data_IF_685969405712
#
_entry.id   IF_685969405712
#
_cell.length_a   1.000
_cell.length_b   1.000
_cell.length_c   1.000
_cell.angle_alpha   90.00
_cell.angle_beta   90.00
_cell.angle_gamma   90.00
#
_symmetry.space_group_name_H-M   'P 1'
#
loop_
_entity.id
_entity.type
_entity.pdbx_description
1 polymer ?
#
# COMPACT_ATOMS: atom_id res chain seq x y z
N UNK A 1 -29.61 5.42 12.30
CA UNK A 1 -30.45 5.63 10.86
C UNK A 1 -30.30 4.86 10.05
N UNK A 2 -31.23 3.78 9.74
CA UNK A 2 -30.42 2.67 8.32
C UNK A 2 -30.75 3.54 7.31
N UNK A 3 -28.99 3.99 7.30
CA UNK A 3 -28.34 4.50 6.12
C UNK A 3 -27.88 3.54 4.83
N UNK A 4 -29.29 2.42 4.48
CA UNK A 4 -29.26 1.66 3.25
C UNK A 4 -28.64 2.52 1.93
N UNK A 5 -27.95 2.25 1.59
CA UNK A 5 -27.59 2.90 0.18
C UNK A 5 -28.25 2.78 -1.11
N UNK A 6 -28.67 3.98 -1.34
CA UNK A 6 -29.59 4.65 -2.28
C UNK A 6 -29.42 4.54 -4.12
N UNK A 7 -30.18 3.32 -4.82
CA UNK A 7 -30.27 3.06 -5.60
C UNK A 7 -28.91 4.18 -6.38
N UNK A 8 -28.72 3.74 -7.34
CA UNK A 8 -27.64 4.55 -8.56
C UNK A 8 -27.93 4.67 -10.27
N UNK A 9 -28.33 5.15 -10.36
CA UNK A 9 -28.34 5.39 -11.63
C UNK A 9 -27.16 5.35 -12.69
N UNK A 10 -26.35 5.81 -12.87
CA UNK A 10 -24.91 5.45 -13.32
C UNK A 10 -23.72 5.16 -12.31
N UNK A 11 -23.08 4.17 -12.62
CA UNK A 11 -21.80 3.37 -12.18
C UNK A 11 -20.53 4.02 -11.36
N UNK A 12 -20.41 5.34 -12.57
CA UNK A 12 -19.10 6.19 -13.24
C UNK A 12 -19.40 6.79 -11.47
N UNK A 13 -20.51 7.20 -11.44
CA UNK A 13 -20.64 8.19 -10.16
C UNK A 13 -19.88 7.70 -8.81
N UNK A 14 -20.05 6.44 -8.46
CA UNK A 14 -19.07 5.65 -7.24
C UNK A 14 -17.52 5.75 -7.58
N UNK A 15 -17.32 5.70 -8.79
CA UNK A 15 -15.88 5.60 -9.23
C UNK A 15 -14.83 7.13 -8.42
N UNK A 16 -14.00 6.46 -7.50
CA UNK A 16 -12.37 7.16 -6.72
C UNK A 16 -11.32 6.93 -7.73
N UNK A 17 -10.60 7.99 -7.68
CA UNK A 17 -9.31 7.83 -8.17
C UNK A 17 -8.66 6.77 -6.49
N UNK A 18 -7.88 5.91 -7.01
CA UNK A 18 -7.65 4.85 -5.53
C UNK A 18 -6.52 5.93 -4.74
N UNK A 19 -6.24 7.08 -4.97
CA UNK A 19 -5.51 7.80 -4.16
C UNK A 19 -5.99 8.27 -3.39
N UNK A 20 -7.34 8.80 -4.00
CA UNK A 20 -8.29 9.55 -2.92
C UNK A 20 -9.41 8.44 -2.33
N UNK A 21 -9.66 7.30 -2.96
CA UNK A 21 -10.68 6.15 -2.04
C UNK A 21 -10.49 6.27 -0.47
N UNK A 22 -11.86 6.20 -0.43
CA UNK A 22 -11.82 5.88 1.11
C UNK A 22 -12.01 4.07 1.65
N UNK A 23 -11.67 3.61 2.33
CA UNK A 23 -11.51 2.20 2.47
C UNK A 23 -12.80 2.16 3.16
N UNK A 24 -13.19 0.87 3.03
CA UNK A 24 -14.93 0.56 3.84
C UNK A 24 -15.04 -0.73 4.57
N UNK A 25 -13.16 -1.37 4.42
CA UNK A 25 -12.99 -2.36 5.05
C UNK A 25 -13.77 -3.52 5.07
N UNK A 26 -13.79 -3.78 3.73
CA UNK A 26 -15.14 -4.68 2.94
C UNK A 26 -13.67 -4.98 1.60
N UNK A 27 -14.00 -6.65 1.50
CA UNK A 27 -13.28 -7.35 0.42
C UNK A 27 -11.91 -8.19 0.89
N UNK A 28 -11.34 -8.21 2.03
CA UNK A 28 -10.65 -8.86 2.43
C UNK A 28 -9.06 -8.21 1.67
N UNK A 29 -8.28 -9.54 1.10
CA UNK A 29 -7.27 -9.33 0.28
C UNK A 29 -7.05 -8.54 -1.11
N UNK A 30 -8.36 -8.62 -1.53
CA UNK A 30 -8.57 -7.48 -2.77
C UNK A 30 -9.26 -5.59 -1.98
N UNK A 31 -9.01 -5.60 -1.06
CA UNK A 31 -8.95 -4.46 -0.45
C UNK A 31 -7.37 -3.56 0.03
N UNK A 32 -6.97 -4.74 0.93
CA UNK A 32 -5.83 -4.63 1.63
C UNK A 32 -4.21 -4.74 0.76
N UNK A 33 -4.74 -5.92 -0.06
CA UNK A 33 -3.60 -6.64 -0.76
C UNK A 33 -3.35 -6.20 -1.93
N UNK A 34 -3.99 -6.45 -2.71
CA UNK A 34 -3.92 -6.25 -4.48
C UNK A 34 -3.87 -4.84 -4.60
N UNK A 35 -3.19 -4.69 -6.05
CA UNK A 35 -2.68 -3.01 -6.18
C UNK A 35 -3.40 -2.36 -6.88
N UNK A 36 -2.84 -2.13 -7.76
CA UNK A 36 -2.78 -1.08 -9.55
C UNK A 36 -3.56 -2.49 -10.20
N UNK A 37 -3.44 -3.92 -9.96
CA UNK A 37 -3.83 -4.65 -11.28
C UNK A 37 -5.27 -4.93 -10.65
N UNK A 38 -5.90 -4.21 -9.37
CA UNK A 38 -7.73 -4.43 -9.53
C UNK A 38 -7.89 -3.58 -9.01
N UNK A 39 -8.86 -2.85 -9.83
CA UNK A 39 -9.63 -1.63 -9.70
C UNK A 39 -10.84 -1.88 -8.26
N UNK A 40 -10.20 -1.27 -6.84
CA UNK A 40 -10.95 -1.38 -5.80
C UNK A 40 -12.45 -0.18 -5.95
N UNK A 41 -12.87 0.29 -6.85
CA UNK A 41 -13.75 0.75 -7.16
C UNK A 41 -15.58 -0.33 -7.48
N UNK A 42 -14.69 -1.46 -7.91
CA UNK A 42 -15.58 -2.98 -8.08
C UNK A 42 -16.07 -2.95 -6.96
N UNK A 43 -14.97 -3.38 -5.53
CA UNK A 43 -15.49 -3.76 -4.26
C UNK A 43 -16.66 -2.46 -3.65
N UNK A 44 -16.60 -1.77 -3.85
CA UNK A 44 -17.99 -0.71 -3.68
C UNK A 44 -19.12 -1.23 -4.53
N UNK A 45 -19.13 -1.65 -5.28
CA UNK A 45 -20.34 -2.41 -6.59
C UNK A 45 -20.60 -3.62 -5.88
N UNK A 46 -19.70 -4.57 -5.48
CA UNK A 46 -20.29 -5.30 -4.75
C UNK A 46 -20.83 -5.28 -2.70
N UNK A 47 -20.29 -4.30 -2.22
CA UNK A 47 -20.78 -3.88 -1.31
C UNK A 47 -21.86 -3.19 -0.83
N UNK A 48 -22.44 -2.17 -2.15
CA UNK A 48 -23.68 -1.68 -2.28
C UNK A 48 -24.84 -3.18 -2.72
N UNK A 49 -24.90 -3.77 -3.36
CA UNK A 49 -25.15 -4.84 -3.61
C UNK A 49 -25.93 -5.60 -2.86
N UNK A 50 -24.50 -6.21 -1.95
CA UNK A 50 -25.07 -7.02 -0.63
C UNK A 50 -26.07 -6.00 0.38
N UNK A 51 -25.39 -4.86 0.48
CA UNK A 51 -25.60 -3.61 1.48
C UNK A 51 -27.33 -3.73 1.45
N UNK A 52 -27.74 -3.19 0.46
CA UNK A 52 -29.18 -3.36 0.26
C UNK A 52 -30.09 -4.36 -0.04
N UNK A 53 -29.62 -5.68 0.59
CA UNK A 53 -30.71 -6.64 0.88
C UNK A 53 -31.15 -7.28 1.74
N UNK A 54 -32.35 -6.61 2.40
CA UNK A 54 -33.27 -7.07 3.69
C UNK A 54 -32.68 -7.86 4.86
N UNK A 55 -32.11 -9.14 4.62
CA UNK A 55 -31.62 -10.32 5.04
C UNK A 55 -30.25 -10.57 5.09
N UNK A 56 -29.63 -9.66 4.88
CA UNK A 56 -27.85 -9.46 4.75
C UNK A 56 -27.49 -8.02 5.71
N UNK A 57 -26.45 -8.58 6.73
CA UNK A 57 -26.56 -7.50 7.19
C UNK A 57 -24.70 -7.62 7.15
N UNK A 58 -24.20 -6.53 7.40
CA UNK A 58 -22.66 -6.49 7.04
C UNK A 58 -22.06 -5.56 8.69
N UNK A 59 -21.13 -6.26 9.43
CA UNK A 59 -20.35 -5.42 10.69
C UNK A 59 -18.72 -5.55 10.40
N UNK A 60 -18.72 -3.91 10.46
CA UNK A 60 -17.05 -3.63 10.82
C UNK A 60 -17.06 -3.84 11.90
N UNK A 61 -15.45 -3.52 12.10
CA UNK A 61 -14.88 -3.88 13.77
C UNK A 61 -14.67 -4.55 14.21
N UNK A 62 -15.77 -5.92 13.79
CA UNK A 62 -15.66 -7.18 14.76
C UNK A 62 -14.49 -8.72 14.50
N UNK A 63 -14.36 -8.86 15.54
CA UNK A 63 -13.14 -10.39 15.62
C UNK A 63 -14.24 -11.23 16.34
N UNK A 64 -14.20 -12.26 14.94
CA UNK A 64 -14.71 -13.47 15.62
C UNK A 64 -13.58 -13.85 16.75
N UNK A 65 -14.13 -14.65 17.34
CA UNK A 65 -13.12 -15.13 18.92
C UNK A 65 -12.31 -14.17 19.62
N UNK A 66 -12.89 -12.87 19.44
CA UNK A 66 -12.36 -11.74 20.29
C UNK A 66 -13.39 -10.78 20.99
N UNK A 67 -13.92 -9.65 19.85
CA UNK A 67 -15.02 -9.25 20.02
C UNK A 67 -16.22 -9.60 20.31
N UNK A 68 -16.70 -10.75 19.12
CA UNK A 68 -17.64 -11.67 19.44
C UNK A 68 -16.91 -12.97 19.51
N UNK A 69 -17.53 -13.80 20.45
CA UNK A 69 -17.25 -15.58 20.69
C UNK A 69 -17.67 -16.05 20.03
N UNK A 70 -18.14 -17.88 19.79
CA UNK A 70 -18.79 -18.19 19.35
C UNK A 70 -19.77 -18.62 20.11
N UNK A 71 -19.89 -18.71 21.51
CA UNK A 71 -20.95 -18.35 22.02
C UNK A 71 -21.97 -17.59 22.46
N UNK A 72 -21.23 -16.35 22.05
CA UNK A 72 -22.43 -15.14 21.97
C UNK A 72 -22.78 -14.99 20.39
N UNK A 73 -22.07 -15.66 19.43
CA UNK A 73 -22.82 -16.31 18.46
C UNK A 73 -24.34 -16.66 18.19
N UNK A 74 -24.52 -17.87 19.34
CA UNK A 74 -24.87 -19.25 19.77
C UNK A 74 -26.61 -18.47 20.38
N UNK A 75 -26.17 -17.51 21.39
CA UNK A 75 -27.14 -17.09 22.16
C UNK A 75 -27.73 -15.43 21.57
N UNK A 76 -27.36 -14.87 20.54
CA UNK A 76 -27.74 -14.00 19.64
C UNK A 76 -29.10 -15.19 18.23
N UNK A 77 -28.80 -16.34 18.38
CA UNK A 77 -29.62 -17.22 17.83
C UNK A 77 -28.94 -17.72 16.65
N UNK A 78 -28.10 -17.16 16.15
CA UNK A 78 -27.26 -17.60 15.07
C UNK A 78 -27.29 -19.44 15.27
N UNK A 79 -27.68 -20.36 13.93
CA UNK A 79 -27.70 -21.39 13.60
C UNK A 79 -26.65 -22.30 12.75
N UNK A 80 -25.58 -21.11 12.45
CA UNK A 80 -24.76 -22.14 11.36
C UNK A 80 -23.79 -20.57 11.29
N UNK A 81 -22.56 -21.11 11.19
CA UNK A 81 -21.17 -20.35 11.14
C UNK A 81 -20.51 -21.14 9.75
N UNK A 82 -19.98 -20.11 9.41
CA UNK A 82 -18.85 -20.62 8.05
C UNK A 82 -18.01 -19.69 8.60
N UNK A 83 -16.69 -20.07 8.41
CA UNK A 83 -15.41 -19.51 8.80
C UNK A 83 -14.70 -19.57 7.32
N UNK A 84 -14.43 -18.27 7.06
CA UNK A 84 -14.28 -17.59 5.77
C UNK A 84 -12.90 -16.50 5.55
N UNK A 85 -11.90 -16.73 6.46
CA UNK A 85 -11.35 -15.47 7.38
C UNK A 85 -10.07 -15.58 6.76
N UNK A 86 -10.15 -16.22 5.40
CA UNK A 86 -8.31 -16.44 4.49
C UNK A 86 -7.46 -16.74 5.33
N UNK A 87 -6.32 -16.69 4.56
CA UNK A 87 -5.09 -16.89 5.21
C UNK A 87 -4.35 -15.63 5.43
N UNK A 88 -4.61 -15.30 6.24
CA UNK A 88 -4.31 -13.43 6.93
C UNK A 88 -2.73 -13.50 7.90
N UNK A 89 -2.64 -15.15 8.03
CA UNK A 89 -1.44 -14.72 9.12
C UNK A 89 0.15 -14.74 8.13
N UNK A 90 0.80 -14.08 8.53
CA UNK A 90 2.10 -13.63 8.14
C UNK A 90 3.02 -14.28 8.17
N UNK A 91 3.47 -15.24 7.30
CA UNK A 91 5.18 -15.88 7.00
C UNK A 91 6.25 -15.16 7.74
N UNK A 92 6.16 -15.86 8.56
CA UNK A 92 8.21 -15.41 9.42
C UNK A 92 9.24 -16.03 9.01
N UNK A 93 9.84 -15.54 8.16
CA UNK A 93 11.18 -16.60 7.71
C UNK A 93 11.89 -16.36 8.79
N UNK A 94 12.32 -17.49 9.35
CA UNK A 94 13.39 -17.35 9.98
C UNK A 94 14.62 -16.71 9.88
N UNK A 95 15.35 -15.68 10.16
CA UNK A 95 16.71 -14.74 9.67
C UNK A 95 16.95 -14.43 11.15
N UNK A 96 18.49 -14.45 10.47
CA UNK A 96 19.31 -13.22 11.90
C UNK A 96 18.51 -11.68 11.74
N UNK A 97 18.68 -11.12 12.68
CA UNK A 97 18.02 -9.48 13.08
C UNK A 97 16.61 -9.42 11.95
N UNK A 98 15.73 -10.34 11.81
CA UNK A 98 14.06 -10.44 11.41
C UNK A 98 13.32 -9.08 11.83
N UNK A 99 13.79 -8.28 12.45
CA UNK A 99 13.18 -7.30 13.16
C UNK A 99 13.95 -6.16 13.30
N UNK A 100 15.37 -6.07 12.73
CA UNK A 100 15.97 -4.85 12.64
C UNK A 100 15.24 -3.74 11.31
N UNK A 101 15.80 -2.58 11.74
CA UNK A 101 15.18 -1.22 10.95
C UNK A 101 15.84 -2.06 9.62
N UNK A 102 14.71 -1.56 8.36
CA UNK A 102 14.71 -1.42 6.74
C UNK A 102 14.10 -2.83 6.75
N UNK A 103 13.71 -3.95 7.68
CA UNK A 103 13.45 -5.46 7.57
C UNK A 103 11.59 -4.85 7.70
N UNK A 104 11.24 -5.80 6.78
CA UNK A 104 9.45 -5.74 6.70
C UNK A 104 9.25 -6.79 6.39
N UNK A 105 7.86 -7.47 6.86
CA UNK A 105 7.18 -8.36 6.08
C UNK A 105 6.40 -7.73 4.84
N UNK A 106 5.83 -8.24 3.49
CA UNK A 106 5.39 -7.91 2.54
C UNK A 106 3.91 -7.36 3.00
N UNK A 107 3.20 -8.42 4.00
CA UNK A 107 1.85 -8.02 3.91
C UNK A 107 1.91 -7.00 5.31
N UNK A 108 2.69 -5.99 6.07
CA UNK A 108 2.77 -5.26 7.04
C UNK A 108 3.19 -3.65 5.88
N UNK A 109 3.88 -4.10 5.05
CA UNK A 109 4.13 -3.29 3.52
C UNK A 109 2.74 -2.35 3.06
N UNK A 110 2.23 -3.36 2.33
CA UNK A 110 1.14 -3.81 1.62
C UNK A 110 -0.21 -2.92 2.81
N UNK A 111 -0.36 -3.88 3.74
CA UNK A 111 -1.57 -3.71 4.80
C UNK A 111 -1.41 -1.81 5.25
N UNK A 112 0.09 -1.91 5.69
CA UNK A 112 0.55 -0.49 5.88
C UNK A 112 0.13 1.07 4.85
N UNK A 113 0.75 0.24 3.23
CA UNK A 113 0.47 1.67 2.42
C UNK A 113 -1.08 1.59 1.78
N UNK A 114 -2.01 0.42 2.15
CA UNK A 114 -3.16 0.55 1.53
C UNK A 114 -4.04 0.13 2.97
N UNK A 115 -3.85 0.39 4.12
CA UNK A 115 -4.85 0.28 4.99
C UNK A 115 -5.03 2.04 5.97
N UNK A 116 -3.53 2.44 5.86
CA UNK A 116 -3.40 3.36 6.56
C UNK A 116 -3.44 4.60 5.69
N UNK A 117 -3.37 4.47 4.76
CA UNK A 117 -3.27 5.49 3.07
C UNK A 117 -2.25 6.02 3.60
N UNK A 118 -0.91 5.45 3.64
CA UNK A 118 0.50 6.20 3.81
C UNK A 118 0.76 7.37 2.94
N UNK A 119 0.04 6.58 1.21
CA UNK A 119 0.82 7.25 0.34
C UNK A 119 -0.35 8.53 0.16
N UNK A 120 -1.77 8.97 0.97
CA UNK A 120 -2.28 9.56 0.71
C UNK A 120 -1.53 11.31 1.21
N UNK A 121 -1.64 12.09 0.46
CA UNK A 121 -1.01 13.65 1.02
C UNK A 121 -1.39 14.15 2.20
N UNK A 122 -2.78 13.90 2.50
CA UNK A 122 -3.78 13.81 4.02
C UNK A 122 -3.24 13.44 4.96
N UNK A 123 -2.64 12.17 4.90
CA UNK A 123 -2.67 11.16 5.91
C UNK A 123 -1.33 11.57 6.82
N UNK A 124 -1.72 10.99 7.99
CA UNK A 124 -0.45 11.43 9.18
C UNK A 124 0.41 9.75 9.20
N UNK A 125 0.19 9.04 8.43
CA UNK A 125 0.47 7.31 9.03
C UNK A 125 1.88 7.85 7.91
N UNK A 126 2.86 7.19 8.86
CA UNK A 126 4.63 6.89 8.25
C UNK A 126 4.97 6.01 8.00
N UNK A 127 5.17 5.49 6.99
CA UNK A 127 5.75 4.35 5.91
C UNK A 127 7.22 4.69 5.21
N UNK A 128 8.01 4.84 6.62
CA UNK A 128 9.68 5.26 5.99
C UNK A 128 9.89 4.06 5.24
N UNK A 129 10.61 3.89 3.80
CA UNK A 129 11.41 3.18 3.10
C UNK A 129 12.30 4.15 2.39
N UNK A 130 13.35 2.90 2.24
CA UNK A 130 14.28 3.58 1.57
C UNK A 130 15.12 3.17 0.02
N UNK A 131 15.88 3.36 -0.58
CA UNK A 131 16.49 2.61 -1.50
C UNK A 131 17.89 2.51 -1.50
N UNK A 132 18.43 1.53 -1.72
CA UNK A 132 18.01 -0.02 -2.78
C UNK A 132 17.17 -0.72 -2.03
N UNK A 133 16.14 -1.47 -2.68
CA UNK A 133 15.27 -2.07 -1.85
C UNK A 133 15.39 -3.57 -2.52
N UNK A 134 15.28 -4.46 -1.58
CA UNK A 134 15.26 -6.00 -2.02
C UNK A 134 13.65 -6.95 -1.37
N UNK A 135 13.16 -7.77 -2.34
CA UNK A 135 11.79 -7.97 -2.30
C UNK A 135 11.89 -9.21 -2.00
N UNK A 136 12.30 -10.25 -0.92
CA UNK A 136 12.43 -12.02 -1.22
C UNK A 136 11.00 -12.54 -1.08
N UNK A 137 10.54 -13.41 -2.56
CA UNK A 137 9.95 -14.07 -2.30
C UNK A 137 9.63 -14.60 -4.17
N UNK A 138 8.41 -14.98 -4.39
CA UNK A 138 8.31 -15.69 -5.97
C UNK A 138 6.64 -15.74 -6.36
N UNK A 139 5.93 -15.30 -5.54
CA UNK A 139 4.44 -15.23 -5.96
C UNK A 139 4.14 -13.48 -5.90
N UNK A 140 3.03 -13.42 -6.26
CA UNK A 140 2.29 -11.94 -6.21
C UNK A 140 2.31 -11.16 -5.53
N UNK A 141 2.43 -11.73 -4.48
CA UNK A 141 2.71 -10.73 -2.72
C UNK A 141 3.91 -9.69 -3.22
N UNK A 142 4.93 -10.43 -4.00
CA UNK A 142 6.29 -9.97 -3.96
C UNK A 142 6.59 -8.75 -4.74
N UNK A 143 5.72 -9.67 -6.40
CA UNK A 143 5.79 -8.48 -7.15
C UNK A 143 4.77 -7.39 -7.12
N UNK A 144 3.83 -7.07 -6.24
CA UNK A 144 2.93 -6.42 -5.68
C UNK A 144 3.44 -5.58 -4.82
N UNK A 145 4.56 -6.34 -3.88
CA UNK A 145 5.58 -5.27 -3.06
C UNK A 145 6.60 -4.74 -3.70
N UNK A 146 7.07 -4.99 -4.91
CA UNK A 146 8.32 -4.09 -5.58
C UNK A 146 7.77 -3.17 -6.34
N UNK A 147 6.56 -3.45 -6.94
CA UNK A 147 5.88 -2.29 -7.71
C UNK A 147 5.22 -1.31 -7.18
N UNK A 148 4.81 -1.77 -5.97
CA UNK A 148 4.50 -0.53 -5.08
C UNK A 148 5.51 0.38 -4.04
N UNK A 149 6.55 -0.18 -3.81
CA UNK A 149 7.69 0.11 -3.10
C UNK A 149 8.47 1.49 -4.35
N UNK A 150 8.69 0.82 -5.40
CA UNK A 150 8.69 1.95 -6.48
C UNK A 150 7.89 2.73 -6.76
N UNK A 151 7.11 2.72 -6.66
CA UNK A 151 5.46 3.81 -6.89
C UNK A 151 5.61 4.80 -5.97
N UNK A 152 5.59 3.81 -4.68
CA UNK A 152 5.37 4.70 -3.36
C UNK A 152 6.46 5.74 -3.17
N UNK A 153 7.80 5.28 -3.65
CA UNK A 153 9.39 5.98 -3.11
C UNK A 153 8.80 7.66 -3.19
N UNK A 154 8.56 8.14 -4.51
CA UNK A 154 8.62 9.56 -5.06
C UNK A 154 7.34 10.10 -3.98
N UNK A 155 6.24 9.35 -3.72
CA UNK A 155 5.29 10.17 -2.75
C UNK A 155 5.61 10.44 -1.35
N UNK A 156 6.14 9.40 -0.91
CA UNK A 156 7.25 9.68 0.78
C UNK A 156 7.65 10.91 0.65
N UNK A 157 8.53 11.22 -0.74
CA UNK A 157 10.21 11.83 -0.54
C UNK A 157 9.30 13.36 -0.72
N UNK A 158 8.17 13.42 -1.46
CA UNK A 158 7.44 14.20 -1.79
C UNK A 158 6.92 15.56 -0.33
N UNK A 159 6.07 14.46 0.04
CA UNK A 159 4.93 14.27 1.17
C UNK A 159 6.00 14.98 2.19
N UNK A 160 7.40 14.12 2.49
CA UNK A 160 8.44 14.69 3.40
C UNK A 160 8.98 16.15 3.03
N UNK A 161 9.04 16.12 2.06
CA UNK A 161 9.69 17.82 1.34
C UNK A 161 8.77 18.85 1.90
N UNK A 162 7.45 18.68 1.59
CA UNK A 162 6.34 19.73 1.74
C UNK A 162 6.34 19.70 3.27
N UNK A 163 6.53 18.26 4.26
CA UNK A 163 5.97 18.83 5.70
C UNK A 163 7.58 19.59 6.34
N UNK A 164 8.65 19.31 5.25
CA UNK A 164 9.88 19.62 6.60
C UNK A 164 9.70 21.08 5.85
N UNK A 165 9.10 21.73 4.32
CA UNK A 165 9.10 23.04 4.33
C UNK A 165 8.08 23.96 5.15
N UNK A 166 6.97 23.43 5.83
CA UNK A 166 6.13 23.76 6.19
C UNK A 166 6.52 24.16 7.64
N UNK A 167 7.05 22.65 8.48
CA UNK A 167 7.70 23.00 10.00
C UNK A 167 8.96 23.83 9.72
N UNK A 168 10.06 24.57 8.51
CA UNK A 168 10.96 25.23 8.86
C UNK A 168 10.58 26.58 8.60
N UNK A 169 9.76 26.99 7.36
CA UNK A 169 8.45 28.09 8.08
C UNK A 169 7.99 28.54 9.18
N UNK A 170 7.16 27.53 10.13
CA UNK A 170 6.61 27.91 11.14
C UNK A 170 7.80 28.17 12.07
N UNK A 171 8.64 26.96 12.38
CA UNK A 171 9.50 26.77 13.31
C UNK A 171 11.01 27.35 13.50
N UNK A 172 11.74 27.71 12.09
CA UNK A 172 12.98 27.98 11.82
C UNK A 172 13.75 27.11 11.44
N UNK A 173 14.47 26.78 10.70
CA UNK A 173 15.31 25.90 10.09
C UNK A 173 16.34 25.03 11.10
N UNK A 174 16.87 25.70 11.61
CA UNK A 174 18.46 25.32 12.98
C UNK A 174 17.32 24.54 14.06
N UNK A 175 16.06 25.14 14.07
CA UNK A 175 15.22 24.35 15.14
C UNK A 175 14.66 23.04 14.93
N UNK A 176 13.96 23.17 13.36
CA UNK A 176 13.75 21.83 12.71
C UNK A 176 14.86 20.80 13.14
N UNK A 177 15.76 21.22 12.14
CA UNK A 177 17.14 20.44 12.05
C UNK A 177 17.48 19.59 13.60
N UNK A 178 17.41 20.80 14.45
CA UNK A 178 17.77 20.30 15.89
C UNK A 178 16.82 19.34 16.68
N UNK A 179 16.07 19.08 15.69
CA UNK A 179 15.03 17.47 16.40
C UNK A 179 15.29 16.67 16.00
N UNK A 180 16.02 16.30 14.70
CA UNK A 180 16.41 15.12 14.38
C UNK A 180 17.66 14.56 14.81
N UNK A 181 18.26 12.51 15.30
CA UNK A 181 19.54 12.11 15.58
C UNK A 181 19.75 12.09 14.31
N UNK A 182 21.32 12.16 14.21
CA UNK A 182 22.29 11.76 13.74
C UNK A 182 21.58 10.75 12.40
N UNK A 183 21.08 9.73 12.85
CA UNK A 183 20.87 8.79 11.32
C UNK A 183 19.71 9.30 10.63
N UNK A 184 18.69 10.15 11.47
CA UNK A 184 17.36 10.86 11.13
C UNK A 184 18.08 12.10 10.05
N UNK A 185 18.70 12.61 10.62
CA UNK A 185 19.67 13.85 9.35
C UNK A 185 20.15 13.58 8.23
N UNK A 186 20.72 12.43 8.27
CA UNK A 186 21.17 11.91 7.01
C UNK A 186 20.30 11.00 6.21
N UNK A 187 19.32 10.66 6.90
CA UNK A 187 18.03 10.10 5.52
C UNK A 187 16.94 11.31 5.82
N UNK A 188 16.98 12.31 6.36
CA UNK A 188 15.87 13.63 5.52
C UNK A 188 17.28 14.13 4.20
N UNK A 189 18.14 14.39 4.65
CA UNK A 189 19.10 15.71 3.33
C UNK A 189 19.15 14.40 2.21
N UNK A 190 19.19 12.66 2.67
CA UNK A 190 19.00 11.79 1.05
C UNK A 190 17.74 11.88 0.38
N UNK A 191 16.35 12.62 1.23
CA UNK A 191 14.95 12.54 0.32
C UNK A 191 14.90 13.85 0.15
N UNK A 192 15.59 15.09 0.78
CA UNK A 192 15.34 16.30 0.25
C UNK A 192 16.16 16.53 -1.10
N UNK A 193 17.34 16.05 -1.43
CA UNK A 193 17.87 15.61 -2.64
C UNK A 193 17.18 14.77 -3.31
N UNK A 194 16.67 13.77 -2.89
CA UNK A 194 15.38 13.14 -4.18
C UNK A 194 14.24 13.21 -4.61
N UNK A 195 13.96 14.64 -3.41
CA UNK A 195 12.78 15.49 -3.94
C UNK A 195 12.76 16.74 -4.92
N UNK A 196 14.26 16.60 -4.73
CA UNK A 196 14.35 18.25 -5.62
C UNK A 196 14.88 17.20 -6.98
N UNK A 197 15.32 16.27 -7.32
CA UNK A 197 14.96 15.42 -8.67
C UNK A 197 13.90 15.35 -8.80
N UNK A 198 12.95 14.74 -8.52
CA UNK A 198 11.40 14.60 -8.45
C UNK A 198 10.88 15.52 -8.91
N UNK A 199 11.27 16.77 -8.35
CA UNK A 199 10.32 18.19 -8.82
C UNK A 199 10.94 18.78 -10.26
N UNK A 200 12.22 18.71 -10.26
CA UNK A 200 12.96 18.59 -11.68
C UNK A 200 12.60 17.91 -12.68
N UNK A 201 12.46 16.54 -12.68
CA UNK A 201 11.28 15.28 -13.49
C UNK A 201 9.78 15.78 -13.90
N UNK A 202 9.17 16.64 -12.69
CA UNK A 202 7.78 17.05 -13.24
C UNK A 202 8.01 18.33 -14.04
N UNK A 203 9.06 19.22 -13.58
CA UNK A 203 9.03 20.32 -14.90
C UNK A 203 9.38 20.18 -16.07
N UNK A 204 9.98 18.78 -16.38
CA UNK A 204 10.57 18.46 -17.26
C UNK A 204 9.13 18.31 -18.32
N UNK A 205 8.76 16.70 -17.39
CA UNK A 205 7.41 16.05 -18.02
C UNK A 205 6.64 17.12 -18.40
N UNK A 206 6.34 18.01 -17.67
CA UNK A 206 5.35 19.34 -18.03
C UNK A 206 5.86 19.82 -19.04
N UNK A 207 6.85 20.36 -18.90
CA UNK A 207 7.50 21.08 -20.24
C UNK A 207 7.42 20.57 -21.55
N UNK A 208 7.63 18.75 -21.56
CA UNK A 208 7.59 18.43 -22.87
C UNK A 208 6.15 17.43 -22.87
N UNK A 209 5.44 17.93 -22.43
CA UNK A 209 3.65 17.36 -22.44
C UNK A 209 3.95 15.94 -21.99
N UNK A 210 4.88 15.36 -21.22
CA UNK A 210 4.85 13.53 -20.96
C UNK A 210 4.53 13.24 -19.40
N UNK A 211 4.30 12.52 -19.40
CA UNK A 211 4.10 11.94 -18.10
C UNK A 211 5.57 11.53 -17.27
N UNK A 212 6.01 12.48 -15.89
CA UNK A 212 6.87 12.27 -15.09
C UNK A 212 7.81 10.72 -14.98
N UNK A 213 8.71 10.49 -15.63
CA UNK A 213 9.47 9.16 -15.68
C UNK A 213 10.63 9.48 -14.08
N UNK A 214 9.57 8.62 -13.04
CA UNK A 214 10.07 8.39 -11.90
C UNK A 214 10.91 7.03 -12.10
N UNK A 215 10.45 6.07 -12.80
CA UNK A 215 11.31 4.95 -12.83
C UNK A 215 12.46 4.92 -13.08
N UNK A 216 13.19 6.21 -13.63
CA UNK A 216 14.92 6.24 -13.90
C UNK A 216 15.36 6.57 -12.84
N UNK A 217 14.65 7.83 -12.24
CA UNK A 217 15.14 8.17 -10.64
C UNK A 217 15.35 6.84 -10.10
N UNK A 218 13.99 6.48 -9.77
CA UNK A 218 14.44 5.26 -8.79
C UNK A 218 15.79 4.34 -9.19
N UNK A 219 15.77 4.40 -10.09
CA UNK A 219 17.01 3.15 -10.87
C UNK A 219 18.41 3.81 -10.72
N UNK A 220 18.39 5.07 -10.79
CA UNK A 220 19.67 5.82 -10.45
C UNK A 220 20.02 5.97 -8.80
N UNK A 221 18.83 5.84 -7.74
CA UNK A 221 18.89 5.49 -6.76
C UNK A 221 19.03 3.87 -6.22
N UNK A 222 19.16 2.81 -7.14
CA UNK A 222 19.58 1.78 -6.93
C UNK A 222 18.62 0.56 -7.14
N UNK A 223 17.27 1.38 -7.22
CA UNK A 223 15.79 0.61 -7.88
C UNK A 223 15.83 -0.81 -6.89
N UNK A 224 14.61 -1.15 -7.16
CA UNK A 224 13.69 -2.06 -6.36
C UNK A 224 14.26 -3.92 -6.65
N UNK A 225 14.61 -4.71 -6.17
CA UNK A 225 15.10 -5.80 -7.06
C UNK A 225 14.10 -7.31 -6.42
N UNK A 226 13.77 -8.30 -7.06
CA UNK A 226 12.72 -9.38 -6.45
C UNK A 226 13.94 -10.69 -6.49
N UNK A 227 14.64 -10.88 -5.36
CA UNK A 227 15.61 -12.29 -4.79
C UNK A 227 14.59 -13.31 -5.10
N UNK A 228 14.26 -14.38 -5.87
CA UNK A 228 13.86 -15.78 -5.73
C UNK A 228 15.30 -16.52 -4.66
N UNK A 229 14.24 -17.09 -3.81
CA UNK A 229 15.17 -18.27 -3.04
C UNK A 229 15.41 -19.59 -3.74
N UNK A 230 14.80 -19.62 -5.42
CA UNK A 230 15.27 -20.92 -6.30
C UNK A 230 15.32 -20.19 -8.04
N UNK A 231 14.90 -21.05 -8.88
CA UNK A 231 14.62 -20.01 -10.33
C UNK A 231 13.81 -19.19 -9.81
N UNK A 232 13.47 -18.77 -10.75
CA UNK A 232 12.15 -17.63 -11.40
C UNK A 232 11.45 -18.25 -12.25
N UNK A 233 11.69 -18.80 -12.81
CA UNK A 233 10.58 -20.61 -13.58
C UNK A 233 10.08 -21.46 -12.58
N UNK A 234 10.42 -21.89 -11.09
CA UNK A 234 9.99 -22.29 -10.24
C UNK A 234 8.94 -21.89 -9.56
N UNK A 235 8.69 -20.44 -10.00
CA UNK A 235 8.00 -19.42 -9.14
C UNK A 235 6.00 -19.54 -8.95
N UNK A 236 5.38 -19.47 -8.03
CA UNK A 236 3.78 -19.59 -8.36
C UNK A 236 3.57 -18.34 -9.24
N UNK A 237 4.50 -17.21 -9.26
CA UNK A 237 4.02 -16.12 -9.93
C UNK A 237 4.35 -16.45 -11.54
N UNK A 238 5.47 -16.92 -11.72
CA UNK A 238 6.39 -17.45 -13.19
C UNK A 238 4.41 -18.67 -13.56
N UNK A 239 4.97 -19.80 -12.90
CA UNK A 239 3.54 -20.82 -13.31
C UNK A 239 2.37 -20.59 -13.72
N UNK A 240 1.48 -19.27 -12.91
CA UNK A 240 0.09 -19.00 -13.08
C UNK A 240 -0.08 -17.67 -13.23
N UNK A 241 1.16 -16.81 -13.42
CA UNK A 241 1.13 -15.25 -13.79
C UNK A 241 2.19 -14.90 -14.40
N UNK A 242 2.62 -15.24 -15.76
CA UNK A 242 3.72 -14.65 -15.85
C UNK A 242 4.03 -13.35 -16.45
N UNK A 243 2.33 -13.01 -16.86
CA UNK A 243 2.07 -11.82 -17.49
C UNK A 243 2.78 -10.76 -16.41
N UNK A 244 2.41 -10.56 -15.04
CA UNK A 244 2.74 -9.99 -13.92
C UNK A 244 4.21 -10.03 -13.99
N UNK A 245 4.82 -10.93 -13.94
CA UNK A 245 6.59 -10.82 -13.88
C UNK A 245 6.70 -9.50 -15.36
N UNK A 246 6.24 -10.11 -16.11
CA UNK A 246 6.69 -9.41 -17.78
C UNK A 246 6.63 -8.18 -17.33
N UNK A 247 5.44 -7.22 -16.53
CA UNK A 247 4.79 -6.22 -16.29
C UNK A 247 6.01 -5.44 -15.59
N UNK A 248 6.23 -6.31 -14.12
CA UNK A 248 7.06 -5.58 -13.17
C UNK A 248 8.21 -5.38 -14.08
N UNK A 249 8.75 -5.99 -14.93
CA UNK A 249 10.11 -6.16 -15.53
C UNK A 249 9.68 -4.52 -16.61
N UNK A 250 9.22 -4.36 -17.01
CA UNK A 250 8.37 -3.41 -18.29
C UNK A 250 8.88 -2.25 -16.87
N UNK A 251 7.81 -1.79 -15.97
CA UNK A 251 7.79 -1.03 -14.85
C UNK A 251 9.68 -0.46 -14.43
N UNK A 252 10.63 -1.45 -14.56
CA UNK A 252 11.76 -1.40 -14.26
C UNK A 252 12.24 -1.99 -12.91
N UNK A 253 11.25 -3.18 -12.00
CA UNK A 253 11.82 -3.79 -11.45
C UNK A 253 12.90 -5.03 -11.90
N UNK A 254 13.79 -5.57 -11.17
CA UNK A 254 15.17 -6.30 -11.64
C UNK A 254 15.13 -7.64 -10.40
#
# INVERSE_FOLDING_TARGET
>A
ENNLPQPIQNVSDLYEALDERIMAGFGGVAEYGVTVRWDKNFLKIIYLTLARRKHFHIYGGVRFGGTLRIEDAWDLGVNHIAIATGAGRPTVVEMKNNLIRGVRKASDFLMALQLTGAAKKSSMASLQIRLPAIVIGGGLTAIDTATELMAYYPLQVEKIRERFKILTHEFGEERVWSMFAAEEKGILEEFLVHAEAIQNERKRAEASGELPNFAQLVRSWGGVSIAYRKNMTDSPAYRLNHEEIIKSLEEGIF
#
